data_IF_855686992066
#
_entry.id   IF_855686992066
#
_cell.length_a   1.000
_cell.length_b   1.000
_cell.length_c   1.000
_cell.angle_alpha   90.00
_cell.angle_beta   90.00
_cell.angle_gamma   90.00
#
_symmetry.space_group_name_H-M   'P 1'
#
loop_
_entity.id
_entity.type
_entity.pdbx_description
1 polymer ?
#
# COMPACT_ATOMS: atom_id res chain seq x y z
N UNK A 1 1.55 -23.42 2.34
CA UNK A 1 2.00 -23.03 1.23
C UNK A 1 3.04 -21.77 1.31
N UNK A 2 4.81 -22.08 0.99
CA UNK A 2 5.31 -20.83 1.21
C UNK A 2 6.36 -20.13 0.14
N UNK A 3 6.23 -19.01 -0.23
CA UNK A 3 7.07 -18.24 -0.98
C UNK A 3 8.60 -17.79 -0.42
N UNK A 4 9.65 -18.06 -0.99
CA UNK A 4 10.77 -17.31 -0.10
C UNK A 4 11.33 -16.43 -1.88
N UNK A 5 12.36 -15.20 -1.37
CA UNK A 5 12.58 -14.81 -2.25
C UNK A 5 14.04 -15.05 -2.34
N UNK A 6 14.47 -14.51 -3.73
CA UNK A 6 15.95 -15.23 -4.12
C UNK A 6 16.99 -15.11 -2.72
N UNK A 7 16.55 -13.71 -2.01
CA UNK A 7 17.55 -13.49 -0.68
C UNK A 7 17.51 -14.70 0.71
N UNK A 8 16.62 -15.67 0.34
CA UNK A 8 16.15 -16.51 1.34
C UNK A 8 15.06 -16.36 2.57
N UNK A 9 14.62 -15.01 2.42
CA UNK A 9 13.41 -14.30 3.22
C UNK A 9 12.28 -15.61 2.89
N UNK A 10 11.53 -15.32 3.64
CA UNK A 10 10.02 -15.76 3.92
C UNK A 10 9.22 -14.37 2.67
N UNK A 11 8.18 -14.36 1.87
CA UNK A 11 7.65 -12.89 1.33
C UNK A 11 6.18 -13.93 1.16
N UNK A 12 5.84 -14.70 1.38
CA UNK A 12 4.60 -15.22 1.97
C UNK A 12 4.53 -16.66 2.11
N UNK A 13 3.35 -16.93 3.50
CA UNK A 13 3.06 -17.74 3.61
C UNK A 13 1.41 -17.79 3.63
N UNK A 14 0.64 -19.62 3.57
CA UNK A 14 -0.53 -19.45 4.29
C UNK A 14 -0.25 -21.39 5.01
N UNK A 15 -1.13 -21.09 6.17
CA UNK A 15 -1.25 -22.28 6.81
C UNK A 15 -3.02 -22.68 6.66
N UNK A 16 -2.77 -23.83 6.15
CA UNK A 16 -4.26 -24.04 5.44
C UNK A 16 -4.98 -24.84 6.56
N UNK A 17 -4.47 -25.55 8.24
CA UNK A 17 -4.65 -25.71 9.07
C UNK A 17 -4.83 -24.68 10.42
N UNK A 18 -5.45 -23.69 9.94
CA UNK A 18 -5.38 -23.17 11.02
C UNK A 18 -5.91 -23.74 12.56
N UNK A 19 -5.08 -23.74 13.38
CA UNK A 19 -5.20 -24.61 14.91
C UNK A 19 -6.70 -24.24 15.61
N UNK A 20 -6.92 -23.20 15.29
CA UNK A 20 -8.39 -22.83 15.80
C UNK A 20 -9.30 -22.07 14.80
N UNK A 21 -10.31 -22.88 14.66
CA UNK A 21 -11.43 -22.20 13.61
C UNK A 21 -12.64 -21.76 14.68
N UNK A 22 -12.97 -20.62 14.46
CA UNK A 22 -13.85 -19.19 15.37
C UNK A 22 -13.22 -18.48 16.05
N UNK A 23 -12.07 -18.21 16.37
CA UNK A 23 -11.28 -16.89 17.04
C UNK A 23 -12.20 -15.96 17.26
N UNK A 24 -12.52 -15.01 17.76
CA UNK A 24 -13.18 -13.63 17.90
C UNK A 24 -12.57 -12.56 17.17
N UNK A 25 -13.33 -11.75 16.71
CA UNK A 25 -12.41 -10.70 16.60
C UNK A 25 -11.49 -9.60 17.39
N UNK A 26 -10.17 -9.52 17.16
CA UNK A 26 -9.42 -8.39 17.49
C UNK A 26 -9.14 -7.17 17.62
N UNK A 27 -9.21 -6.17 18.92
CA UNK A 27 -9.08 -5.22 19.12
C UNK A 27 -7.57 -4.87 18.14
N UNK A 28 -7.70 -3.82 17.53
CA UNK A 28 -6.46 -2.56 16.90
C UNK A 28 -5.13 -3.32 17.66
N UNK A 29 -5.33 -2.78 18.89
CA UNK A 29 -4.57 -3.24 19.87
C UNK A 29 -4.06 -4.77 19.91
N UNK A 30 -4.75 -5.48 20.20
CA UNK A 30 -4.20 -6.83 20.55
C UNK A 30 -3.90 -7.40 19.33
N UNK A 31 -4.15 -7.35 17.92
CA UNK A 31 -3.74 -7.82 16.72
C UNK A 31 -2.27 -6.89 16.31
N UNK A 32 -1.95 -5.25 16.99
CA UNK A 32 -1.00 -5.07 16.44
C UNK A 32 0.16 -5.78 17.92
N UNK A 33 -0.46 -6.34 18.76
CA UNK A 33 0.09 -6.57 20.20
C UNK A 33 0.94 -8.12 19.37
N UNK A 34 0.33 -9.13 18.60
CA UNK A 34 -0.05 -10.17 18.57
C UNK A 34 0.90 -10.46 17.36
N UNK A 35 0.51 -9.35 16.10
CA UNK A 35 1.48 -9.23 14.87
C UNK A 35 3.04 -8.74 15.53
N UNK A 36 3.23 -8.03 16.70
CA UNK A 36 4.75 -7.60 17.04
C UNK A 36 5.23 -8.77 17.64
N UNK A 37 4.79 -9.79 18.31
CA UNK A 37 5.23 -11.04 18.83
C UNK A 37 5.30 -11.79 18.52
N UNK A 38 5.07 -12.06 16.89
CA UNK A 38 5.67 -13.11 15.89
C UNK A 38 6.89 -12.78 15.38
N UNK A 39 7.58 -11.27 15.19
CA UNK A 39 9.19 -11.28 14.34
C UNK A 39 8.67 -11.19 13.12
N UNK A 40 7.83 -11.33 12.57
CA UNK A 40 7.53 -11.15 11.13
C UNK A 40 7.24 -9.15 10.78
N UNK A 41 7.30 -8.77 11.73
CA UNK A 41 7.14 -7.23 11.34
C UNK A 41 8.31 -6.62 11.20
N UNK A 42 8.83 -5.83 10.14
CA UNK A 42 10.03 -4.87 10.16
C UNK A 42 9.76 -3.91 11.37
N UNK A 43 10.73 -3.26 11.52
CA UNK A 43 10.79 -1.28 12.27
C UNK A 43 9.92 -1.02 11.74
N UNK A 44 9.30 0.48 12.27
CA UNK A 44 8.33 1.65 11.99
C UNK A 44 7.42 1.50 11.01
N UNK A 45 6.65 0.37 11.50
CA UNK A 45 5.80 0.28 10.52
C UNK A 45 4.02 0.62 11.44
N UNK A 46 3.08 1.16 11.02
CA UNK A 46 1.61 1.15 11.54
C UNK A 46 0.88 0.15 10.91
N UNK A 47 0.04 0.07 11.68
CA UNK A 47 -1.25 -0.72 11.18
C UNK A 47 -2.34 0.14 10.62
N UNK A 48 -2.90 -0.15 9.73
CA UNK A 48 -3.33 0.65 8.42
C UNK A 48 -4.96 0.16 7.95
N UNK A 49 -4.77 -1.51 8.07
CA UNK A 49 -6.19 -1.90 8.05
C UNK A 49 -6.19 -3.41 8.98
N UNK A 50 -7.90 -3.21 9.48
CA UNK A 50 -7.82 -4.33 10.05
C UNK A 50 -9.35 -4.85 9.56
N UNK A 51 -9.22 -6.60 9.09
CA UNK A 51 -10.55 -6.84 8.43
C UNK A 51 -10.52 -8.25 9.39
N UNK A 52 -11.84 -8.41 9.03
CA UNK A 52 -12.02 -10.48 10.33
C UNK A 52 -12.91 -10.91 9.20
N UNK A 53 -12.85 -12.16 8.84
CA UNK A 53 -13.46 -12.82 7.83
C UNK A 53 -13.12 -14.00 8.37
N UNK A 54 -13.94 -15.39 8.56
CA UNK A 54 -14.15 -16.76 8.70
C UNK A 54 -13.60 -16.87 9.95
N UNK A 55 -13.51 -16.21 10.73
CA UNK A 55 -12.53 -16.33 12.33
C UNK A 55 -10.85 -16.01 11.94
N UNK A 56 -10.36 -15.42 10.85
CA UNK A 56 -8.98 -15.39 10.98
C UNK A 56 -9.26 -13.32 10.99
N UNK A 57 -8.56 -13.48 11.75
CA UNK A 57 -7.87 -11.50 11.73
C UNK A 57 -6.83 -10.91 10.95
N UNK A 58 -6.96 -10.37 10.06
CA UNK A 58 -6.44 -9.64 9.00
C UNK A 58 -5.73 -8.61 9.33
N UNK A 59 -4.43 -8.37 9.67
CA UNK A 59 -3.78 -6.73 9.61
C UNK A 59 -2.73 -6.53 8.56
N UNK A 60 -3.14 -5.14 7.75
CA UNK A 60 -2.01 -4.57 7.16
C UNK A 60 -1.22 -3.77 7.51
N UNK A 61 0.03 -4.08 7.96
CA UNK A 61 0.83 -2.68 8.25
C UNK A 61 1.57 -2.65 7.36
N UNK A 62 1.95 -0.84 7.59
CA UNK A 62 2.48 -0.24 6.26
C UNK A 62 3.76 0.38 7.01
N UNK A 63 4.88 0.70 6.12
CA UNK A 63 5.96 1.59 6.68
C UNK A 63 5.30 3.04 7.44
N UNK A 64 6.17 3.32 7.98
CA UNK A 64 6.01 5.08 8.36
C UNK A 64 7.43 5.89 7.66
N UNK A 65 7.58 6.43 7.06
CA UNK A 65 9.09 7.00 6.45
C UNK A 65 8.50 8.93 7.03
N UNK A 66 9.21 9.50 7.14
CA UNK A 66 9.27 10.92 7.49
C UNK A 66 7.65 11.22 7.95
N UNK A 67 7.11 10.64 9.10
CA UNK A 67 6.00 10.64 9.09
C UNK A 67 4.71 10.49 8.37
N UNK A 68 4.77 9.84 7.00
CA UNK A 68 4.23 9.34 5.87
C UNK A 68 4.32 8.25 6.12
N UNK A 69 3.12 7.32 5.56
CA UNK A 69 3.00 5.75 5.47
C UNK A 69 3.11 6.14 4.05
N UNK A 70 4.32 4.62 3.23
CA UNK A 70 4.94 4.29 2.46
C UNK A 70 3.51 3.46 1.72
N UNK A 71 2.94 4.07 0.58
CA UNK A 71 2.13 3.46 -0.17
C UNK A 71 2.47 2.06 -0.64
N UNK A 72 1.94 1.03 -0.61
CA UNK A 72 2.12 -0.54 -0.97
C UNK A 72 3.43 -1.19 -0.39
N UNK A 73 4.17 -0.73 -0.06
CA UNK A 73 5.00 -1.27 0.83
C UNK A 73 4.44 -1.90 2.27
N UNK A 74 3.76 -2.96 2.64
CA UNK A 74 2.99 -3.17 3.22
C UNK A 74 3.46 -5.09 3.64
N UNK A 75 3.11 -5.00 4.86
CA UNK A 75 3.24 -6.72 5.31
C UNK A 75 2.04 -6.86 5.46
N UNK A 76 1.00 -8.02 5.32
CA UNK A 76 0.02 -8.36 6.21
C UNK A 76 0.57 -9.83 6.65
N UNK A 77 -0.63 -9.51 7.71
CA UNK A 77 -0.58 -10.91 8.48
C UNK A 77 -2.29 -11.42 8.82
N UNK A 78 -1.95 -12.62 8.89
CA UNK A 78 -3.85 -13.18 8.95
C UNK A 78 -3.01 -14.06 10.66
N UNK A 79 -3.90 -13.87 11.60
CA UNK A 79 -3.91 -14.37 13.24
C UNK A 79 -5.27 -14.80 13.61
N UNK A 80 -4.89 -16.10 13.56
CA UNK A 80 -6.26 -17.00 14.41
C UNK A 80 -5.68 -16.94 16.07
N UNK A 81 -6.86 -17.22 16.90
CA UNK A 81 -6.79 -17.46 18.20
C UNK A 81 -6.46 -16.35 18.89
N UNK A 82 -5.45 -15.81 19.60
CA UNK A 82 -4.67 -14.70 20.15
C UNK A 82 -3.42 -14.18 19.80
N UNK A 83 -3.03 -15.30 19.13
CA UNK A 83 -1.35 -15.11 18.67
C UNK A 83 -0.97 -15.77 17.63
N UNK A 84 -1.30 -16.76 16.83
CA UNK A 84 -0.75 -17.47 16.15
C UNK A 84 -1.36 -17.06 14.56
N UNK A 85 0.29 -17.10 14.18
CA UNK A 85 -0.16 -16.54 13.00
C UNK A 85 -0.64 -17.54 11.45
N UNK A 86 -1.74 -17.57 10.97
CA UNK A 86 -2.38 -18.32 10.21
C UNK A 86 -1.63 -17.89 8.39
N UNK A 87 -0.94 -17.04 8.27
CA UNK A 87 -0.76 -16.59 7.25
C UNK A 87 -0.26 -15.07 7.42
N UNK A 88 0.64 -15.10 6.51
CA UNK A 88 1.80 -13.84 6.10
C UNK A 88 1.81 -13.37 4.22
N UNK A 89 2.05 -12.04 4.14
CA UNK A 89 2.54 -11.80 2.99
C UNK A 89 3.11 -10.41 2.91
N UNK A 90 4.51 -10.06 2.37
CA UNK A 90 5.13 -9.15 2.63
C UNK A 90 5.54 -8.56 1.53
N UNK A 91 5.70 -7.18 0.94
CA UNK A 91 6.47 -6.45 -0.22
C UNK A 91 6.93 -5.83 0.16
N UNK A 92 7.66 -5.80 1.08
CA UNK A 92 8.76 -5.31 2.01
C UNK A 92 9.69 -4.75 1.32
N UNK A 93 10.03 -3.08 0.90
CA UNK A 93 11.21 -2.76 0.30
C UNK A 93 11.95 -1.72 1.46
N UNK A 94 13.08 -1.94 1.83
CA UNK A 94 13.69 -0.90 2.10
C UNK A 94 14.56 0.24 1.02
N UNK A 95 14.52 1.38 1.91
CA UNK A 95 14.78 2.37 0.90
C UNK A 95 15.35 3.44 2.25
N UNK A 96 16.49 4.22 1.69
CA UNK A 96 16.73 5.93 2.63
C UNK A 96 15.33 7.02 1.94
N UNK A 97 14.93 7.21 2.94
CA UNK A 97 13.57 8.74 2.92
C UNK A 97 14.42 9.62 2.67
N UNK A 98 15.63 9.75 2.65
CA UNK A 98 16.32 10.95 2.56
C UNK A 98 17.11 11.10 0.79
N UNK A 99 17.62 10.10 -0.04
CA UNK A 99 17.57 9.75 -1.16
C UNK A 99 16.85 10.53 -2.00
N UNK A 100 15.74 10.93 -2.13
CA UNK A 100 14.94 11.63 -3.06
C UNK A 100 14.80 12.75 -3.25
N UNK A 101 14.89 13.27 -4.78
CA UNK A 101 14.28 14.74 -5.35
C UNK A 101 13.54 15.03 -5.72
N UNK A 102 12.66 16.09 -5.16
CA UNK A 102 11.97 16.89 -5.44
C UNK A 102 12.33 17.62 -7.01
N UNK A 103 11.83 17.47 -8.26
CA UNK A 103 12.35 18.24 -9.17
C UNK A 103 11.22 18.69 -10.04
N UNK A 104 10.10 18.28 -9.92
CA UNK A 104 8.61 18.93 -10.40
C UNK A 104 7.49 19.04 -8.94
N UNK A 105 7.08 20.52 -9.55
CA UNK A 105 6.08 20.96 -8.80
C UNK A 105 4.67 20.25 -9.01
N UNK A 106 4.01 20.15 -7.93
CA UNK A 106 2.83 20.03 -7.37
C UNK A 106 1.67 20.47 -8.79
N UNK A 107 1.90 21.31 -9.08
CA UNK A 107 0.94 22.07 -10.29
C UNK A 107 1.86 21.80 -11.56
N UNK A 108 2.90 21.10 -11.78
CA UNK A 108 3.53 20.39 -13.08
C UNK A 108 2.60 19.07 -12.96
N UNK A 109 2.87 18.30 -11.73
CA UNK A 109 1.94 16.88 -11.65
C UNK A 109 0.89 16.86 -11.68
N UNK A 110 -0.17 17.86 -11.44
CA UNK A 110 -1.42 18.17 -11.93
C UNK A 110 -2.03 18.22 -13.33
N UNK A 111 -1.00 18.86 -14.27
CA UNK A 111 -1.26 19.01 -15.28
C UNK A 111 -1.05 17.72 -16.18
N UNK A 112 -0.13 16.99 -15.53
CA UNK A 112 0.50 15.42 -15.90
C UNK A 112 -0.45 14.66 -16.26
N UNK A 113 -1.34 14.56 -14.58
CA UNK A 113 -2.83 13.86 -14.43
C UNK A 113 -3.79 14.80 -15.72
N UNK A 114 -4.05 15.33 -15.39
CA UNK A 114 -4.91 15.87 -16.58
C UNK A 114 -4.87 15.73 -18.40
N UNK A 115 -3.65 15.50 -17.97
CA UNK A 115 -3.48 15.16 -19.64
C UNK A 115 -3.35 13.37 -20.08
N UNK A 116 -3.18 12.73 -18.65
CA UNK A 116 -3.64 11.32 -18.61
C UNK A 116 -4.92 11.02 -18.76
N UNK A 117 -5.67 11.48 -18.15
CA UNK A 117 -7.18 11.78 -18.44
C UNK A 117 -8.05 12.75 -19.60
N UNK A 118 -6.92 12.84 -20.38
CA UNK A 118 -8.08 14.02 -21.19
C UNK A 118 -9.01 13.71 -22.42
N UNK A 119 -10.19 12.49 -21.46
CA UNK A 119 -10.46 11.95 -22.45
C UNK A 119 -11.95 11.93 -22.01
N UNK A 120 -11.43 11.86 -20.63
CA UNK A 120 -12.78 12.69 -19.81
C UNK A 120 -12.76 14.32 -19.32
N UNK A 121 -14.00 14.81 -19.11
CA UNK A 121 -14.73 16.01 -18.28
C UNK A 121 -14.13 15.73 -16.72
N UNK A 122 -13.68 16.41 -16.19
CA UNK A 122 -13.45 16.03 -15.05
C UNK A 122 -12.66 17.46 -14.50
N UNK A 123 -12.07 17.13 -13.04
CA UNK A 123 -10.73 18.40 -12.33
C UNK A 123 -9.78 17.25 -11.51
N UNK A 124 -8.52 18.06 -11.56
CA UNK A 124 -7.38 17.56 -10.44
C UNK A 124 -7.41 17.51 -8.84
N UNK A 125 -7.28 17.05 -8.19
CA UNK A 125 -7.70 17.49 -6.53
C UNK A 125 -6.40 16.59 -6.25
N UNK A 126 -5.89 17.17 -4.71
CA UNK A 126 -4.90 16.34 -4.07
C UNK A 126 -3.58 16.71 -4.80
N UNK A 127 -2.46 16.93 -4.01
CA UNK A 127 -1.03 17.11 -4.65
C UNK A 127 -0.33 17.16 -3.31
N UNK A 128 -0.24 15.92 -2.77
CA UNK A 128 0.18 15.20 -1.72
C UNK A 128 1.29 14.79 -1.93
N UNK A 129 2.62 14.78 -1.26
CA UNK A 129 4.13 14.12 -1.47
C UNK A 129 3.80 12.81 -0.64
N UNK A 130 3.77 11.97 -1.09
CA UNK A 130 3.99 10.41 -0.74
C UNK A 130 5.40 9.66 -0.91
N UNK A 131 5.44 8.19 -0.59
CA UNK A 131 6.24 7.37 -0.75
C UNK A 131 5.26 6.48 -1.39
N UNK A 132 5.79 5.74 -2.45
CA UNK A 132 5.52 4.62 -3.36
C UNK A 132 6.13 3.46 -3.91
N UNK A 133 5.51 2.42 -3.41
CA UNK A 133 6.40 0.92 -4.05
C UNK A 133 5.47 0.49 -5.08
N UNK A 134 5.62 1.24 -6.41
CA UNK A 134 4.96 0.85 -7.64
C UNK A 134 4.20 -0.98 -7.49
N UNK A 135 2.97 -1.05 -8.20
CA UNK A 135 2.78 -2.04 -7.74
C UNK A 135 2.34 -2.87 -9.25
N UNK A 136 2.41 -3.60 -9.94
CA UNK A 136 2.29 -4.28 -11.14
C UNK A 136 0.76 -4.46 -11.50
N UNK A 137 0.00 -4.75 -10.30
CA UNK A 137 -1.73 -4.49 -10.19
C UNK A 137 -2.55 -3.53 -11.01
N UNK A 138 -1.79 -2.46 -11.07
CA UNK A 138 -2.60 -1.33 -11.89
C UNK A 138 -1.28 -0.57 -12.80
N UNK A 139 -1.19 -1.31 -13.25
CA UNK A 139 -0.42 -1.47 -14.79
C UNK A 139 0.99 -1.54 -14.88
N UNK A 140 1.60 -2.10 -15.74
CA UNK A 140 2.96 -2.02 -15.82
C UNK A 140 3.62 -0.34 -15.72
N UNK A 141 4.29 -0.36 -14.83
CA UNK A 141 4.95 1.31 -15.12
C UNK A 141 6.26 0.96 -15.18
N UNK A 142 6.69 -0.58 -15.17
CA UNK A 142 8.35 -0.91 -15.46
C UNK A 142 9.28 -0.95 -14.12
N UNK A 143 8.98 0.46 -12.99
CA UNK A 143 9.22 0.93 -12.50
C UNK A 143 9.61 0.33 -11.15
N UNK A 144 10.78 0.22 -10.90
CA UNK A 144 11.12 -0.99 -9.23
C UNK A 144 11.66 0.10 -8.24
N UNK A 145 11.36 -0.33 -7.03
CA UNK A 145 11.79 -0.18 -5.99
C UNK A 145 10.69 1.53 -5.13
N UNK A 146 11.02 2.13 -4.20
CA UNK A 146 10.15 2.92 -4.00
C UNK A 146 10.43 4.81 -4.64
N UNK A 147 9.70 5.45 -4.63
CA UNK A 147 9.16 6.54 -5.13
C UNK A 147 8.79 7.56 -4.50
N UNK A 148 9.43 8.98 -4.64
CA UNK A 148 8.62 9.97 -4.09
C UNK A 148 7.46 10.56 -5.24
N UNK A 149 6.65 10.82 -5.01
CA UNK A 149 5.31 11.01 -5.82
C UNK A 149 4.45 11.74 -5.22
N UNK A 150 3.75 12.57 -6.12
CA UNK A 150 2.53 12.97 -6.21
C UNK A 150 1.58 12.38 -6.22
N UNK A 151 0.73 12.06 -4.86
CA UNK A 151 -0.80 11.63 -5.29
C UNK A 151 -1.72 13.02 -5.90
N UNK A 152 -2.24 12.07 -6.92
CA UNK A 152 -3.70 13.42 -7.45
C UNK A 152 -4.51 12.11 -7.52
N UNK A 153 -6.02 13.25 -6.85
CA UNK A 153 -7.16 12.31 -8.03
C UNK A 153 -7.71 13.03 -8.58
N UNK A 154 -8.45 12.77 -9.78
CA UNK A 154 -8.88 12.98 -10.94
C UNK A 154 -10.88 12.60 -10.48
N UNK A 155 -11.41 13.58 -10.61
CA UNK A 155 -12.44 13.64 -10.18
C UNK A 155 -13.54 13.51 -11.77
N UNK A 156 -14.16 12.83 -11.75
CA UNK A 156 -14.91 12.20 -13.13
C UNK A 156 -16.24 13.49 -13.03
N UNK A 157 -16.86 14.53 -14.08
CA UNK A 157 -17.93 14.85 -14.07
C UNK A 157 -19.09 14.48 -14.67
N UNK A 158 -19.86 13.44 -13.80
CA UNK A 158 -20.55 12.13 -14.14
C UNK A 158 -21.71 12.26 -13.45
N UNK A 159 -22.52 12.03 -13.66
CA UNK A 159 -24.45 12.66 -13.05
C UNK A 159 -24.71 11.37 -11.67
N UNK A 160 -23.53 11.20 -11.07
CA UNK A 160 -23.70 10.21 -10.17
C UNK A 160 -23.11 8.62 -10.55
N UNK A 161 -22.58 8.06 -9.43
CA UNK A 161 -21.98 8.43 -8.43
C UNK A 161 -20.66 8.97 -8.87
N UNK A 162 -20.05 9.50 -7.76
CA UNK A 162 -18.42 10.35 -7.97
C UNK A 162 -17.64 9.34 -7.82
N UNK A 163 -17.34 8.99 -9.45
CA UNK A 163 -16.43 8.63 -9.82
C UNK A 163 -15.03 9.38 -9.62
N UNK A 164 -13.83 8.73 -9.17
CA UNK A 164 -12.16 9.32 -9.09
C UNK A 164 -11.45 8.42 -9.27
N UNK A 165 -10.35 8.55 -9.82
CA UNK A 165 -8.77 8.02 -10.00
C UNK A 165 -8.01 8.82 -9.87
N UNK A 166 -7.53 7.90 -8.65
CA UNK A 166 -5.84 8.37 -8.32
C UNK A 166 -4.80 7.63 -9.63
N UNK A 167 -3.77 8.83 -9.34
CA UNK A 167 -2.45 8.69 -9.90
C UNK A 167 -1.63 9.37 -9.01
N UNK A 168 -0.32 7.91 -9.34
CA UNK A 168 1.14 8.32 -8.72
C UNK A 168 1.74 9.38 -9.85
N UNK A 169 2.08 10.29 -9.68
CA UNK A 169 3.24 11.22 -10.87
C UNK A 169 4.54 11.10 -9.85
N UNK A 170 5.82 10.42 -10.27
CA UNK A 170 7.11 10.74 -9.83
C UNK A 170 7.70 11.95 -9.83
N UNK A 171 7.98 12.57 -8.29
CA UNK A 171 8.29 13.74 -8.20
C UNK A 171 9.68 14.39 -8.93
N UNK A 172 10.57 13.37 -8.97
CA UNK A 172 11.86 13.54 -9.67
C UNK A 172 11.83 13.55 -11.59
N UNK A 173 11.08 12.66 -11.87
CA UNK A 173 10.64 12.82 -13.08
C UNK A 173 9.57 13.50 -14.13
N UNK A 174 8.43 13.02 -13.00
CA UNK A 174 6.96 13.12 -14.40
C UNK A 174 6.73 12.13 -14.53
N UNK A 175 7.23 11.05 -14.54
CA UNK A 175 6.51 9.94 -15.02
C UNK A 175 5.37 9.30 -14.31
N UNK A 176 4.23 8.81 -14.94
CA UNK A 176 3.18 7.98 -14.04
C UNK A 176 3.72 6.66 -13.62
N UNK A 177 3.60 6.26 -12.49
CA UNK A 177 3.69 5.15 -11.38
C UNK A 177 2.42 4.02 -11.51
N UNK A 178 1.41 4.73 -11.98
CA UNK A 178 0.67 4.18 -11.84
C UNK A 178 -0.80 4.83 -11.92
N UNK A 179 -2.37 3.87 -11.87
CA UNK A 179 -2.89 4.63 -11.37
C UNK A 179 -4.61 3.71 -11.24
N UNK A 180 -5.57 3.60 -10.19
CA UNK A 180 -6.53 3.11 -10.15
C UNK A 180 -7.61 3.77 -9.96
N UNK A 181 -8.75 3.33 -10.69
CA UNK A 181 -10.28 3.81 -10.82
C UNK A 181 -10.59 3.20 -9.20
N UNK A 182 -11.20 4.39 -8.70
CA UNK A 182 -11.84 3.83 -7.55
C UNK A 182 -13.19 4.22 -7.98
N UNK A 183 -14.54 3.20 -7.34
CA UNK A 183 -15.88 3.51 -7.93
C UNK A 183 -16.49 4.25 -6.72
#
# INVERSE_FOLDING_TARGET
>A
MIEVAADGRIVSYIDFYPPERGSPPLSAEELTRASNSSGLLPPSVVLTEVSYSNGINYAQFNQRALGRVVRFNAVKIAITGKTNVAGFSTRWTEFDPYEFDVRITGAEAAKICQQFFKSATGSVTGTDLVYVVPNDFFGPSGEKGVHLAYQLRYLFNMSEPEYFAELWVDASSGKTLGGDAVP
#
